data_IF_590458427051
#
_entry.id   IF_590458427051
#
_cell.length_a   1.000
_cell.length_b   1.000
_cell.length_c   1.000
_cell.angle_alpha   90.00
_cell.angle_beta   90.00
_cell.angle_gamma   90.00
#
_symmetry.space_group_name_H-M   'P 1'
#
loop_
_entity.id
_entity.type
_entity.pdbx_description
1 polymer ?
#
# COMPACT_ATOMS: atom_id res chain seq x y z
N UNK A 1 -12.66 27.15 -0.37
CA UNK A 1 -11.89 26.54 -2.10
C UNK A 1 -12.56 25.26 -2.72
N UNK A 2 -12.71 24.92 -4.42
CA UNK A 2 -13.09 23.93 -4.70
C UNK A 2 -12.28 23.26 -4.82
N UNK A 3 -12.07 21.86 -4.59
CA UNK A 3 -11.00 20.41 -5.41
C UNK A 3 -11.68 20.53 -6.45
N UNK A 4 -9.89 19.91 -7.18
CA UNK A 4 -9.81 19.74 -8.53
C UNK A 4 -10.50 18.19 -8.71
N UNK A 5 -11.61 18.07 -9.65
CA UNK A 5 -11.87 16.76 -9.40
C UNK A 5 -11.37 16.07 -10.96
N UNK A 6 -11.24 14.81 -10.98
CA UNK A 6 -10.99 14.24 -12.16
C UNK A 6 -11.75 12.69 -11.93
N UNK A 7 -12.45 12.49 -13.10
CA UNK A 7 -13.69 11.16 -13.27
C UNK A 7 -14.80 11.78 -12.90
N UNK A 8 -15.82 11.06 -12.75
CA UNK A 8 -16.78 10.78 -11.70
C UNK A 8 -17.03 9.72 -10.74
N UNK A 9 -17.99 10.64 -9.59
CA UNK A 9 -17.83 9.64 -8.52
C UNK A 9 -19.14 9.86 -7.86
N UNK A 10 -19.51 9.31 -6.96
CA UNK A 10 -20.37 9.10 -5.75
C UNK A 10 -20.41 10.40 -4.91
N UNK A 11 -21.33 10.82 -4.66
CA UNK A 11 -21.71 11.91 -3.61
C UNK A 11 -20.87 11.95 -2.74
N UNK A 12 -21.21 11.08 -1.97
CA UNK A 12 -20.18 10.35 -0.34
C UNK A 12 -18.71 10.78 -0.72
N UNK A 13 -18.48 10.29 -1.76
CA UNK A 13 -16.81 10.63 -2.12
C UNK A 13 -16.37 12.04 -2.20
N UNK A 14 -17.70 12.30 -3.01
CA UNK A 14 -17.41 13.98 -3.09
C UNK A 14 -17.40 15.12 -1.87
N UNK A 15 -18.27 14.60 -0.60
CA UNK A 15 -18.46 15.37 0.40
C UNK A 15 -17.59 14.74 1.72
N UNK A 16 -16.89 13.62 1.39
CA UNK A 16 -15.48 13.53 1.87
C UNK A 16 -14.62 14.25 1.75
N UNK A 17 -14.01 14.42 0.56
CA UNK A 17 -13.05 15.62 -0.28
C UNK A 17 -13.71 17.12 0.44
N UNK A 18 -14.76 17.69 0.13
CA UNK A 18 -15.53 18.92 0.71
C UNK A 18 -15.21 18.72 2.02
N UNK A 19 -15.85 17.90 3.45
CA UNK A 19 -15.45 18.19 4.79
C UNK A 19 -13.68 18.54 4.96
N UNK A 20 -13.25 17.50 4.10
CA UNK A 20 -11.61 17.82 4.47
C UNK A 20 -10.86 19.01 4.35
N UNK A 21 -12.02 19.93 3.12
CA UNK A 21 -11.36 21.21 3.16
C UNK A 21 -12.25 21.86 3.92
N UNK A 22 -13.23 21.90 4.16
CA UNK A 22 -13.83 22.68 5.20
C UNK A 22 -13.27 22.33 6.87
N UNK A 23 -12.61 21.75 6.97
CA UNK A 23 -11.75 21.00 8.17
C UNK A 23 -11.12 21.75 8.12
N UNK A 24 -10.43 22.71 7.27
CA UNK A 24 -8.60 23.92 7.20
C UNK A 24 -7.74 22.83 5.78
N UNK A 25 -8.25 22.29 5.27
CA UNK A 25 -7.33 21.75 3.86
C UNK A 25 -7.11 23.22 2.89
N UNK A 26 -6.22 23.07 2.64
CA UNK A 26 -5.86 24.88 1.59
C UNK A 26 -5.94 24.37 0.17
N UNK A 27 -5.99 23.01 -0.21
CA UNK A 27 -6.00 22.87 -1.62
C UNK A 27 -6.92 21.45 -1.36
N UNK A 28 -7.43 20.68 -2.29
CA UNK A 28 -7.71 19.54 -2.66
C UNK A 28 -7.99 18.84 -3.94
N UNK A 29 -7.44 17.74 -4.39
CA UNK A 29 -7.52 17.08 -5.35
C UNK A 29 -8.47 15.95 -5.15
N UNK A 30 -8.97 15.30 -6.73
CA UNK A 30 -9.41 13.71 -5.77
C UNK A 30 -9.37 13.20 -7.10
N UNK A 31 -8.62 11.98 -7.24
CA UNK A 31 -7.76 11.46 -8.83
C UNK A 31 -9.44 10.48 -9.11
N UNK A 32 -9.15 10.01 -10.33
CA UNK A 32 -9.76 9.60 -11.16
C UNK A 32 -10.77 8.03 -10.35
N UNK A 33 -9.82 7.45 -9.86
CA UNK A 33 -9.64 6.21 -8.90
C UNK A 33 -10.26 6.33 -7.45
N UNK A 34 -10.66 7.80 -7.47
CA UNK A 34 -11.00 8.30 -6.30
C UNK A 34 -12.82 7.39 -5.81
N UNK A 35 -12.45 7.22 -4.47
CA UNK A 35 -14.00 6.75 -3.93
C UNK A 35 -13.98 6.56 -2.50
N UNK A 36 -15.12 6.30 -1.65
CA UNK A 36 -15.04 7.05 -0.47
C UNK A 36 -14.24 5.90 0.42
N UNK A 37 -13.73 6.65 1.15
CA UNK A 37 -13.01 6.24 2.64
C UNK A 37 -12.81 6.20 3.94
N UNK A 38 -11.93 6.65 4.98
CA UNK A 38 -12.69 6.76 6.04
C UNK A 38 -12.14 8.46 6.57
N UNK A 39 -13.17 8.53 6.63
CA UNK A 39 -12.75 10.66 6.58
C UNK A 39 -12.60 10.99 5.48
N UNK A 40 -11.48 11.17 4.47
CA UNK A 40 -11.01 11.61 3.59
C UNK A 40 -11.54 10.24 2.42
N UNK A 41 -11.30 10.20 1.19
CA UNK A 41 -11.75 9.66 0.42
C UNK A 41 -10.18 8.68 -0.22
N UNK A 42 -10.27 7.90 -0.41
CA UNK A 42 -9.40 7.09 -1.01
C UNK A 42 -8.89 7.91 -2.68
N UNK A 43 -7.99 7.76 -3.31
CA UNK A 43 -7.49 8.79 -4.19
C UNK A 43 -7.40 10.20 -3.88
N UNK A 44 -7.71 11.16 -2.68
CA UNK A 44 -7.84 12.22 -2.40
C UNK A 44 -6.67 13.01 -1.52
N UNK A 45 -6.20 13.78 -2.35
CA UNK A 45 -4.68 14.72 -1.96
C UNK A 45 -5.38 16.24 -1.45
N UNK A 46 -5.46 16.63 -0.03
CA UNK A 46 -5.78 17.58 0.43
C UNK A 46 -4.49 18.14 1.22
N UNK A 47 -3.82 19.27 0.75
CA UNK A 47 -2.50 20.16 0.90
C UNK A 47 -3.21 21.23 2.64
N UNK A 48 -2.79 20.48 3.46
CA UNK A 48 -2.70 21.16 4.81
C UNK A 48 -1.60 22.24 5.21
N UNK A 49 -1.65 23.51 5.78
CA UNK A 49 -0.19 23.79 6.38
C UNK A 49 -0.74 24.17 8.24
N UNK A 50 0.44 23.87 8.61
CA UNK A 50 0.50 23.59 9.90
C UNK A 50 -0.31 22.62 11.09
N UNK A 51 -0.38 21.80 9.93
CA UNK A 51 -1.52 20.72 10.30
C UNK A 51 -1.26 19.16 9.87
N UNK A 52 -1.82 17.89 10.26
CA UNK A 52 -1.69 17.14 9.85
C UNK A 52 -2.87 16.73 9.95
N UNK A 53 -3.39 15.25 8.76
CA UNK A 53 -4.67 14.95 8.57
C UNK A 53 -4.48 13.07 8.97
N UNK A 54 -4.56 12.55 10.21
CA UNK A 54 -4.12 11.24 10.48
C UNK A 54 -5.41 10.48 8.99
N UNK A 55 -6.58 10.91 8.64
CA UNK A 55 -7.08 9.89 8.31
C UNK A 55 -6.89 10.29 6.52
N UNK A 56 -6.13 11.51 6.22
CA UNK A 56 -5.11 11.24 4.86
C UNK A 56 -4.31 10.33 4.57
N UNK A 57 -3.34 9.74 5.60
CA UNK A 57 -2.65 8.90 5.54
C UNK A 57 -3.19 7.55 4.99
N UNK A 58 -4.09 6.86 5.77
CA UNK A 58 -4.56 5.74 5.57
C UNK A 58 -4.13 4.81 7.02
N UNK A 59 -5.01 4.35 6.82
CA UNK A 59 -4.58 2.95 8.11
C UNK A 59 -3.39 2.18 7.50
N UNK A 60 -3.38 1.85 6.61
CA UNK A 60 -2.37 1.05 6.03
C UNK A 60 -0.92 2.21 5.33
N UNK A 61 -0.41 2.23 6.38
CA UNK A 61 0.78 3.87 6.52
C UNK A 61 2.17 2.89 5.33
N UNK A 62 2.10 3.37 4.68
CA UNK A 62 2.87 3.45 3.56
C UNK A 62 2.74 2.03 2.62
N UNK A 63 1.47 2.05 2.40
CA UNK A 63 0.82 0.80 1.49
C UNK A 63 1.60 1.06 0.25
N UNK A 64 2.14 0.51 -0.85
CA UNK A 64 2.35 0.79 -1.74
C UNK A 64 2.48 -0.17 -2.65
N UNK A 65 3.59 0.17 -4.45
CA UNK A 65 4.10 -0.84 -5.18
C UNK A 65 5.40 -0.73 -5.44
N UNK A 66 6.15 -2.15 -5.73
CA UNK A 66 7.35 -2.23 -6.25
C UNK A 66 7.55 -2.63 -7.19
N UNK A 67 8.10 -2.67 -8.24
CA UNK A 67 8.63 -3.33 -9.16
C UNK A 67 9.95 -4.06 -9.73
N UNK A 68 10.03 -5.06 -10.28
CA UNK A 68 11.36 -5.26 -10.43
C UNK A 68 11.85 -5.86 -12.09
N UNK A 69 12.61 -4.86 -12.59
CA UNK A 69 12.89 -5.76 -13.95
C UNK A 69 13.83 -6.55 -14.37
N UNK A 70 12.95 -7.88 -14.56
CA UNK A 70 14.10 -9.23 -14.91
C UNK A 70 15.15 -9.00 -16.41
N UNK A 71 16.16 -9.60 -15.98
CA UNK A 71 16.64 -9.94 -17.15
C UNK A 71 16.03 -11.51 -18.55
N UNK A 72 14.58 -11.70 -17.61
CA UNK A 72 13.82 -13.00 -18.18
C UNK A 72 13.07 -12.30 -19.09
N UNK A 73 12.65 -13.51 -20.70
CA UNK A 73 11.30 -13.16 -21.05
C UNK A 73 10.32 -13.80 -21.06
N UNK A 74 9.06 -13.27 -21.16
CA UNK A 74 8.09 -13.63 -21.25
C UNK A 74 7.83 -15.10 -21.59
N UNK A 75 7.93 -15.32 -22.91
CA UNK A 75 8.10 -16.66 -23.71
C UNK A 75 8.84 -17.96 -22.51
N UNK A 76 10.22 -17.26 -21.87
CA UNK A 76 10.92 -18.23 -20.68
C UNK A 76 10.40 -18.95 -19.93
N UNK A 77 9.34 -17.91 -19.21
CA UNK A 77 8.61 -17.66 -18.23
C UNK A 77 7.22 -18.65 -17.62
N UNK A 78 6.54 -18.21 -19.09
CA UNK A 78 5.21 -18.63 -19.19
C UNK A 78 5.13 -19.81 -18.92
N UNK A 79 6.29 -20.91 -19.49
CA UNK A 79 5.36 -22.30 -19.77
C UNK A 79 5.55 -22.52 -18.33
N UNK A 80 6.91 -22.30 -17.33
CA UNK A 80 7.25 -22.24 -16.26
C UNK A 80 6.16 -21.74 -14.81
N UNK A 81 5.20 -20.78 -15.06
CA UNK A 81 4.67 -20.47 -14.47
C UNK A 81 4.10 -20.56 -13.14
N UNK A 82 3.85 -21.77 -12.92
CA UNK A 82 3.08 -23.19 -12.01
C UNK A 82 4.66 -23.08 -10.79
N UNK A 83 5.17 -23.39 -11.61
CA UNK A 83 6.53 -23.76 -10.56
C UNK A 83 6.78 -22.65 -9.89
N UNK A 84 7.04 -21.81 -10.62
CA UNK A 84 7.25 -19.84 -10.32
C UNK A 84 6.52 -19.86 -9.43
N UNK A 85 5.19 -20.16 -9.59
CA UNK A 85 4.32 -19.57 -8.64
C UNK A 85 4.17 -20.41 -7.01
N UNK A 86 4.21 -21.44 -7.35
CA UNK A 86 4.61 -22.85 -6.30
C UNK A 86 5.22 -22.13 -5.21
N UNK A 87 6.83 -21.70 -6.14
CA UNK A 87 8.11 -21.30 -5.14
C UNK A 87 7.38 -20.14 -4.57
N UNK A 88 7.04 -19.16 -4.99
CA UNK A 88 6.47 -17.92 -4.73
C UNK A 88 6.08 -18.35 -3.02
N UNK A 89 4.68 -18.94 -3.45
CA UNK A 89 3.82 -18.74 -2.14
C UNK A 89 4.91 -20.31 -1.16
N UNK A 90 5.04 -20.92 -1.67
CA UNK A 90 6.26 -21.73 -0.51
C UNK A 90 7.23 -20.85 0.06
N UNK A 91 7.72 -19.84 -0.45
CA UNK A 91 9.02 -18.87 0.30
C UNK A 91 8.03 -17.86 0.85
N UNK A 92 7.07 -17.25 0.40
CA UNK A 92 6.64 -16.09 0.77
C UNK A 92 5.59 -16.35 1.66
N UNK A 93 4.92 -15.31 2.98
CA UNK A 93 3.80 -15.62 3.73
C UNK A 93 2.58 -14.74 3.24
N UNK A 94 1.56 -15.64 3.26
CA UNK A 94 0.38 -14.36 2.23
C UNK A 94 -0.63 -14.75 3.21
N UNK A 95 -1.74 -13.75 3.28
CA UNK A 95 -3.02 -13.83 4.27
C UNK A 95 -2.58 -12.95 5.54
N UNK A 96 -3.91 -12.66 6.56
CA UNK A 96 -3.91 -12.11 7.41
C UNK A 96 -3.02 -12.27 8.72
N UNK A 97 -2.22 -11.52 9.64
CA UNK A 97 -1.98 -12.48 10.46
C UNK A 97 -0.83 -13.19 10.87
N UNK A 98 -0.28 -13.96 9.30
CA UNK A 98 1.03 -15.15 9.51
C UNK A 98 2.06 -13.95 9.43
N UNK A 99 2.96 -15.25 10.39
CA UNK A 99 4.42 -14.63 9.95
C UNK A 99 5.32 -14.88 9.06
N UNK A 100 6.27 -14.46 9.11
CA UNK A 100 7.50 -14.73 7.94
C UNK A 100 7.94 -16.05 8.46
N UNK A 101 8.37 -16.53 7.25
CA UNK A 101 9.10 -17.54 7.49
C UNK A 101 10.39 -17.57 8.24
N UNK A 102 10.79 -16.62 7.33
CA UNK A 102 12.43 -16.42 8.23
C UNK A 102 12.12 -15.06 8.87
N UNK A 103 12.33 -15.04 10.13
CA UNK A 103 12.92 -13.84 10.85
C UNK A 103 13.79 -12.64 10.37
N UNK A 104 13.38 -11.47 10.33
CA UNK A 104 14.32 -10.60 9.78
C UNK A 104 14.84 -10.12 10.92
N UNK A 105 16.16 -10.01 11.08
CA UNK A 105 16.80 -8.61 12.11
C UNK A 105 16.85 -7.98 11.54
N UNK A 106 16.08 -6.61 12.16
CA UNK A 106 17.18 -5.13 11.43
C UNK A 106 16.84 -4.06 12.73
N UNK A 107 18.21 -3.21 12.11
CA UNK A 107 17.96 -2.61 13.35
C UNK A 107 16.74 -1.49 13.37
N UNK A 108 15.81 -1.38 12.66
CA UNK A 108 14.56 -0.55 12.59
C UNK A 108 13.38 -1.41 14.29
N UNK A 109 14.24 -2.17 14.80
CA UNK A 109 13.59 -2.62 15.86
C UNK A 109 14.37 -2.19 17.37
N UNK A 110 15.38 -1.52 17.13
CA UNK A 110 16.63 -1.45 17.79
C UNK A 110 15.78 0.45 18.41
N UNK A 111 14.91 0.98 17.50
CA UNK A 111 14.62 2.83 17.27
C UNK A 111 13.70 2.57 18.71
N UNK A 112 14.19 3.84 18.84
CA UNK A 112 13.54 4.48 20.11
C UNK A 112 11.77 4.72 19.69
N UNK A 113 11.29 5.12 18.42
CA UNK A 113 10.09 5.43 17.95
C UNK A 113 9.12 4.32 18.74
N UNK A 114 9.50 2.85 18.72
CA UNK A 114 9.07 1.95 19.38
C UNK A 114 8.36 2.38 21.12
N UNK A 115 8.69 2.84 21.90
CA UNK A 115 8.74 3.72 23.03
C UNK A 115 7.43 4.63 22.78
N UNK A 116 7.03 4.51 21.32
CA UNK A 116 6.07 5.80 21.32
C UNK A 116 4.10 4.89 21.30
N UNK A 117 3.81 5.61 22.84
CA UNK A 117 2.68 4.66 23.52
C UNK A 117 1.51 3.66 22.15
N UNK A 118 0.82 5.00 21.19
CA UNK A 118 0.34 4.45 19.92
C UNK A 118 0.76 3.18 19.43
N UNK A 119 2.39 2.70 19.61
CA UNK A 119 3.25 1.85 18.54
C UNK A 119 3.68 0.75 19.23
N UNK A 120 3.93 1.29 21.02
CA UNK A 120 4.83 0.58 21.28
C UNK A 120 4.21 -1.23 21.78
N UNK A 121 3.15 -1.26 21.64
CA UNK A 121 2.51 -2.42 21.77
C UNK A 121 2.21 -3.53 20.31
N UNK A 122 3.00 -2.94 19.00
CA UNK A 122 3.23 -3.43 17.78
C UNK A 122 4.52 -4.12 17.88
N UNK A 123 5.68 -3.96 18.29
CA UNK A 123 6.90 -4.14 18.39
C UNK A 123 6.93 -5.54 17.78
N UNK A 124 6.44 -6.56 18.31
CA UNK A 124 6.56 -7.55 18.19
C UNK A 124 5.79 -8.62 17.18
N UNK A 125 4.54 -7.82 16.81
CA UNK A 125 3.92 -7.84 15.84
C UNK A 125 4.51 -7.80 14.66
N UNK A 126 4.82 -6.62 14.25
CA UNK A 126 5.69 -6.15 13.35
C UNK A 126 6.95 -6.94 13.12
N UNK A 127 7.80 -7.38 13.75
CA UNK A 127 8.88 -8.04 14.06
C UNK A 127 8.21 -9.81 13.24
N UNK A 128 7.67 -10.23 13.81
CA UNK A 128 6.83 -11.12 12.93
C UNK A 128 6.42 -11.24 12.12
N UNK A 129 5.95 -9.84 11.35
CA UNK A 129 5.38 -9.77 10.36
C UNK A 129 6.16 -9.33 8.93
N UNK A 130 7.43 -9.21 9.01
CA UNK A 130 8.10 -8.21 8.86
C UNK A 130 9.03 -9.14 7.62
N UNK A 131 8.34 -9.95 6.07
CA UNK A 131 8.84 -10.56 5.24
C UNK A 131 7.52 -11.20 5.13
N UNK A 132 6.19 -10.31 5.42
CA UNK A 132 5.19 -11.26 5.06
C UNK A 132 4.47 -10.49 4.02
N UNK A 133 3.58 -10.32 3.02
CA UNK A 133 2.87 -10.30 2.11
C UNK A 133 1.32 -9.15 3.01
N UNK A 134 0.74 -10.08 3.99
CA UNK A 134 -0.53 -9.60 4.36
C UNK A 134 -2.03 -10.02 3.33
N UNK A 135 -2.65 -9.52 3.42
CA UNK A 135 -3.89 -9.57 3.03
C UNK A 135 -5.02 -8.81 2.30
N UNK A 136 -6.19 -8.70 1.81
CA UNK A 136 -6.41 -7.57 1.25
C UNK A 136 -6.21 -7.27 -0.45
N UNK A 137 -5.38 -6.40 -1.02
CA UNK A 137 -5.32 -6.15 -1.97
C UNK A 137 -3.70 -6.56 -2.10
N UNK A 138 -3.10 -6.41 -1.45
CA UNK A 138 -1.67 -6.83 -1.17
C UNK A 138 -1.18 -8.20 -2.26
N UNK A 139 -0.25 -8.31 -3.26
CA UNK A 139 0.22 -9.46 -3.70
C UNK A 139 1.96 -9.49 -3.95
N UNK A 140 2.28 -10.49 -4.03
CA UNK A 140 3.30 -10.66 -5.32
C UNK A 140 2.95 -11.61 -6.42
N UNK A 141 3.58 -10.84 -7.47
CA UNK A 141 2.66 -11.50 -9.16
C UNK A 141 3.58 -11.25 -9.85
N UNK A 142 3.95 -12.12 -10.99
CA UNK A 142 4.42 -12.12 -12.13
C UNK A 142 3.64 -11.20 -13.49
N UNK A 143 4.48 -10.58 -14.06
CA UNK A 143 3.64 -9.55 -15.18
C UNK A 143 4.75 -10.05 -16.89
N UNK A 144 4.67 -9.59 -17.86
CA UNK A 144 4.90 -9.73 -18.94
C UNK A 144 4.82 -7.85 -19.60
N UNK A 145 5.21 -7.38 -19.82
CA UNK A 145 4.72 -6.02 -20.56
C UNK A 145 4.75 -6.74 -22.34
N UNK A 146 4.23 -5.23 -22.86
CA UNK A 146 4.45 -4.97 -24.12
C UNK A 146 5.44 -5.70 -25.13
N UNK A 147 6.49 -5.41 -24.60
CA UNK A 147 8.11 -5.63 -25.15
C UNK A 147 8.63 -7.41 -24.57
N UNK A 148 7.59 -8.31 -24.30
CA UNK A 148 7.93 -9.34 -23.35
C UNK A 148 8.76 -9.69 -22.65
N UNK A 149 9.24 -8.29 -21.99
CA UNK A 149 10.08 -8.51 -20.40
C UNK A 149 9.02 -8.92 -19.14
N UNK A 150 9.86 -9.48 -18.74
CA UNK A 150 9.29 -9.81 -17.09
C UNK A 150 9.22 -9.18 -15.85
N UNK A 151 8.55 -8.61 -15.56
CA UNK A 151 8.55 -7.99 -14.13
C UNK A 151 7.47 -8.79 -12.72
N UNK A 152 8.92 -8.62 -11.74
CA UNK A 152 7.80 -8.99 -10.21
C UNK A 152 7.51 -7.89 -9.56
N UNK A 153 5.80 -7.73 -9.50
CA UNK A 153 5.25 -7.35 -8.78
C UNK A 153 5.41 -6.95 -7.19
N UNK A 154 5.35 -6.37 -6.44
CA UNK A 154 4.87 -6.26 -4.93
C UNK A 154 4.33 -5.56 -4.44
#
# INVERSE_FOLDING_TARGET
MKAKIFGQHEEATLRQIENCIDAGGERGVLCADGHKGYAQPIGGVVAYKDKISLSGVGFDIACGNLAILTDAKGSDVAPKIKSIMDDVVRDISFGIGRKAKTRVDHELFDDEAWKIAPISGLKETARDQLGTVGGGNHYVDIFADEQDRVWVGV
#
